data_IF_219766863424
#
_entry.id   IF_219766863424
#
_cell.length_a   1.000
_cell.length_b   1.000
_cell.length_c   1.000
_cell.angle_alpha   90.00
_cell.angle_beta   90.00
_cell.angle_gamma   90.00
#
_symmetry.space_group_name_H-M   'P 1'
#
loop_
_entity.id
_entity.type
_entity.pdbx_description
1 polymer ?
#
# COMPACT_ATOMS: atom_id res chain seq x y z
N UNK A 1 1.17 -18.79 -22.95
CA UNK A 1 1.52 -19.56 -21.74
C UNK A 1 0.56 -19.82 -20.84
N UNK A 2 -0.02 -20.37 -20.00
CA UNK A 2 -1.09 -20.46 -19.26
C UNK A 2 -1.32 -19.95 -18.01
N UNK A 3 -1.77 -18.99 -17.79
CA UNK A 3 -1.51 -18.15 -16.87
C UNK A 3 -2.32 -19.02 -15.26
N UNK A 4 -2.13 -19.36 -14.06
CA UNK A 4 -2.48 -19.86 -13.13
C UNK A 4 -3.29 -18.98 -12.91
N UNK A 5 -4.72 -19.41 -12.49
CA UNK A 5 -5.65 -18.51 -12.04
C UNK A 5 -6.02 -18.62 -10.94
N UNK A 6 -5.36 -19.60 -10.16
CA UNK A 6 -5.56 -20.06 -8.51
C UNK A 6 -4.64 -18.85 -7.98
N UNK A 7 -3.51 -18.21 -8.64
CA UNK A 7 -3.07 -17.48 -7.48
C UNK A 7 -3.30 -16.11 -7.63
N UNK A 8 -4.48 -15.52 -8.74
CA UNK A 8 -5.11 -14.63 -8.84
C UNK A 8 -5.90 -14.02 -7.67
N UNK A 9 -6.26 -12.81 -7.48
CA UNK A 9 -7.52 -11.90 -7.19
C UNK A 9 -8.81 -12.00 -7.99
N UNK A 10 -9.66 -12.16 -7.54
CA UNK A 10 -11.25 -11.92 -7.92
C UNK A 10 -11.19 -10.74 -9.27
N UNK A 11 -10.66 -9.69 -8.20
CA UNK A 11 -10.78 -8.37 -9.90
C UNK A 11 -9.21 -8.90 -10.83
N UNK A 12 -8.30 -9.34 -10.84
CA UNK A 12 -7.59 -9.76 -11.52
C UNK A 12 -8.53 -10.87 -12.70
N UNK A 13 -8.75 -11.89 -12.47
CA UNK A 13 -9.67 -13.03 -12.49
C UNK A 13 -10.85 -12.23 -13.70
N UNK A 14 -11.28 -11.35 -13.47
CA UNK A 14 -12.61 -10.86 -14.37
C UNK A 14 -12.07 -9.93 -15.50
N UNK A 15 -10.64 -9.35 -14.95
CA UNK A 15 -10.19 -8.32 -16.16
C UNK A 15 -9.66 -9.46 -17.03
N UNK A 16 -9.02 -10.36 -16.66
CA UNK A 16 -8.47 -11.83 -17.35
C UNK A 16 -9.45 -11.94 -18.82
N UNK A 17 -10.86 -12.67 -18.04
CA UNK A 17 -11.70 -12.96 -18.81
C UNK A 17 -12.55 -12.15 -19.53
N UNK A 18 -12.59 -10.47 -19.21
CA UNK A 18 -13.29 -9.31 -20.04
C UNK A 18 -11.74 -9.09 -21.37
N UNK A 19 -10.23 -9.29 -21.12
CA UNK A 19 -9.33 -9.77 -22.17
C UNK A 19 -9.88 -10.69 -23.19
N UNK A 20 -10.23 -11.67 -22.63
CA UNK A 20 -9.95 -12.98 -23.35
C UNK A 20 -11.30 -13.24 -24.46
N UNK A 21 -12.17 -11.85 -24.16
CA UNK A 21 -13.36 -12.03 -24.80
C UNK A 21 -13.51 -10.88 -25.69
N UNK A 22 -12.57 -10.17 -25.39
CA UNK A 22 -11.97 -8.92 -26.26
C UNK A 22 -11.26 -9.01 -27.60
N UNK A 23 -10.35 -9.97 -27.26
CA UNK A 23 -8.73 -10.35 -28.36
C UNK A 23 -8.34 -11.31 -28.28
N UNK A 24 -8.99 -12.25 -27.78
CA UNK A 24 -9.12 -13.66 -28.01
C UNK A 24 -7.93 -14.19 -26.73
N UNK A 25 -7.50 -15.22 -26.19
CA UNK A 25 -6.98 -16.07 -25.61
C UNK A 25 -5.72 -15.50 -25.82
N UNK A 26 -5.23 -15.99 -26.74
CA UNK A 26 -3.71 -16.26 -27.05
C UNK A 26 -3.20 -14.67 -26.48
N UNK A 27 -3.63 -13.84 -26.89
CA UNK A 27 -3.18 -12.15 -27.02
C UNK A 27 -3.90 -11.38 -25.76
N UNK A 28 -5.14 -12.40 -25.11
CA UNK A 28 -5.36 -11.74 -23.53
C UNK A 28 -4.54 -12.41 -22.41
N UNK A 29 -3.69 -13.66 -22.50
CA UNK A 29 -2.48 -14.01 -21.89
C UNK A 29 -1.23 -12.87 -22.00
N UNK A 30 -0.87 -12.93 -22.81
CA UNK A 30 0.33 -11.87 -23.46
C UNK A 30 0.03 -10.52 -22.78
N UNK A 31 -1.13 -10.01 -22.61
CA UNK A 31 -1.53 -8.11 -22.34
C UNK A 31 -1.24 -8.51 -20.89
N UNK A 32 -2.40 -9.89 -20.46
CA UNK A 32 -2.57 -9.60 -18.87
C UNK A 32 -1.51 -9.92 -18.13
N UNK A 33 -0.22 -10.26 -18.81
CA UNK A 33 0.90 -10.41 -18.41
C UNK A 33 1.81 -9.73 -18.06
N UNK A 34 1.76 -9.08 -19.19
CA UNK A 34 2.64 -7.63 -19.39
C UNK A 34 1.81 -6.55 -18.04
N UNK A 35 0.51 -6.09 -18.59
CA UNK A 35 -0.03 -5.51 -17.30
C UNK A 35 -0.08 -5.74 -15.66
N UNK A 36 -0.10 -6.94 -15.39
CA UNK A 36 0.29 -7.91 -14.16
C UNK A 36 1.92 -7.43 -13.23
N UNK A 37 2.58 -7.71 -14.44
CA UNK A 37 3.96 -7.08 -14.18
C UNK A 37 4.00 -5.77 -13.80
N UNK A 38 3.18 -4.77 -14.76
CA UNK A 38 3.58 -3.47 -14.20
C UNK A 38 2.81 -2.92 -12.97
N UNK A 39 1.88 -3.91 -12.25
CA UNK A 39 0.75 -3.82 -11.03
C UNK A 39 1.70 -3.86 -9.96
N UNK A 40 2.47 -5.23 -10.13
CA UNK A 40 3.82 -5.60 -9.41
C UNK A 40 4.72 -4.52 -9.19
N UNK A 41 5.01 -3.92 -10.03
CA UNK A 41 6.37 -2.42 -9.74
C UNK A 41 5.68 -1.74 -9.33
N UNK A 42 3.98 -1.29 -9.04
CA UNK A 42 3.48 -0.24 -8.22
C UNK A 42 3.59 -0.62 -6.85
N UNK A 43 3.62 -1.28 -6.26
CA UNK A 43 4.10 -1.90 -4.98
C UNK A 43 4.81 -0.40 -4.08
N UNK A 44 4.49 0.79 -3.78
CA UNK A 44 5.31 1.73 -3.19
C UNK A 44 6.69 0.88 -2.81
N UNK A 45 7.87 1.07 -2.86
CA UNK A 45 9.10 0.78 -1.66
C UNK A 45 8.73 1.32 -0.32
N UNK A 46 8.56 0.43 0.24
CA UNK A 46 8.62 0.91 1.89
C UNK A 46 9.59 2.12 2.15
N UNK A 47 8.88 3.07 2.74
CA UNK A 47 9.52 4.74 3.30
C UNK A 47 10.63 4.12 4.55
N UNK A 48 11.78 4.42 4.13
CA UNK A 48 12.76 3.73 5.30
C UNK A 48 12.79 4.66 6.68
N UNK A 49 12.15 5.83 6.50
CA UNK A 49 12.06 6.54 7.69
C UNK A 49 10.69 6.47 8.08
N UNK A 50 9.46 5.45 7.04
CA UNK A 50 8.31 5.32 7.99
C UNK A 50 8.51 3.84 8.91
N UNK A 51 9.96 3.04 8.24
CA UNK A 51 9.88 2.01 8.74
C UNK A 51 10.69 2.37 10.13
N UNK A 52 11.92 3.03 10.45
CA UNK A 52 12.07 3.72 11.42
C UNK A 52 11.12 4.25 12.77
N UNK A 53 10.08 5.03 12.17
CA UNK A 53 8.93 5.26 12.85
C UNK A 53 8.14 3.81 13.34
N UNK A 54 7.87 2.91 12.65
CA UNK A 54 7.23 1.82 13.09
C UNK A 54 8.25 1.29 14.18
N UNK A 55 9.35 1.01 13.69
CA UNK A 55 10.15 0.25 14.90
C UNK A 55 10.40 0.97 16.05
N UNK A 56 10.99 2.01 16.23
CA UNK A 56 10.52 3.00 17.60
C UNK A 56 9.46 3.06 17.88
N UNK A 57 7.96 2.57 17.49
CA UNK A 57 6.81 2.22 17.97
C UNK A 57 6.75 1.06 18.55
N UNK A 58 7.32 -0.52 17.97
CA UNK A 58 7.17 -1.47 18.73
C UNK A 58 6.91 -1.62 19.99
N UNK A 59 7.48 -0.93 20.39
CA UNK A 59 7.11 -1.45 22.20
C UNK A 59 5.70 -0.89 22.89
N UNK A 60 5.38 -0.25 21.64
CA UNK A 60 3.94 0.27 22.39
C UNK A 60 2.84 -0.06 21.40
N UNK A 61 2.96 -1.79 21.29
CA UNK A 61 2.32 -2.02 20.58
C UNK A 61 1.18 -2.63 21.37
N UNK A 62 1.48 -2.82 22.73
CA UNK A 62 0.36 -3.68 23.73
C UNK A 62 0.25 -2.21 24.77
N UNK A 63 0.58 -1.30 24.64
CA UNK A 63 -0.10 -0.78 25.59
C UNK A 63 -1.58 0.32 25.13
N UNK A 64 -2.64 -0.19 25.46
CA UNK A 64 -3.92 0.43 25.35
C UNK A 64 -4.33 1.90 25.50
N UNK A 65 -3.32 2.63 25.84
CA UNK A 65 -3.66 4.09 26.17
C UNK A 65 -2.55 4.43 25.05
N UNK A 66 -1.76 3.58 24.01
CA UNK A 66 -1.27 4.22 22.88
C UNK A 66 -2.39 3.21 21.60
N UNK A 67 -3.18 4.12 21.40
CA UNK A 67 -4.36 3.78 20.08
C UNK A 67 -4.35 4.90 19.02
N UNK A 68 -3.97 4.61 18.10
CA UNK A 68 -3.71 5.72 17.34
C UNK A 68 -5.00 5.72 16.36
N UNK A 69 -5.84 5.02 16.65
CA UNK A 69 -7.49 5.23 16.37
C UNK A 69 -7.24 5.09 14.99
N UNK A 70 -8.92 5.40 14.38
CA UNK A 70 -9.18 4.84 12.34
C UNK A 70 -8.28 5.78 11.75
N UNK A 71 -8.03 6.89 11.86
CA UNK A 71 -7.43 7.98 10.81
C UNK A 71 -6.03 8.24 11.31
N UNK A 72 -5.16 7.40 12.43
CA UNK A 72 -4.30 8.02 12.89
C UNK A 72 -3.88 9.31 13.05
N UNK A 73 -2.41 9.32 13.28
CA UNK A 73 -1.92 10.81 13.55
C UNK A 73 -0.50 10.91 12.67
N UNK A 74 -0.64 12.62 12.31
CA UNK A 74 0.72 13.14 11.72
C UNK A 74 1.70 13.65 12.46
N UNK A 75 3.14 12.98 12.27
CA UNK A 75 3.53 13.30 12.92
C UNK A 75 4.94 14.40 11.39
N UNK A 76 4.90 15.48 12.50
CA UNK A 76 6.31 16.71 11.49
C UNK A 76 6.80 17.29 12.41
N UNK A 77 8.16 17.32 11.84
CA UNK A 77 9.04 18.66 12.64
C UNK A 77 8.11 19.82 12.97
N UNK A 78 8.74 20.00 14.50
CA UNK A 78 8.67 21.42 15.36
C UNK A 78 8.85 22.33 14.52
N UNK A 79 8.33 23.41 13.99
CA UNK A 79 8.49 24.70 12.66
C UNK A 79 8.68 25.58 13.68
N UNK A 80 9.07 26.82 13.78
CA UNK A 80 9.17 27.79 14.33
C UNK A 80 10.98 28.45 15.40
N UNK A 81 10.87 29.87 15.78
CA UNK A 81 12.59 30.23 16.30
C UNK A 81 12.33 29.55 17.39
N UNK A 82 13.38 28.74 17.71
CA UNK A 82 13.77 27.74 18.90
C UNK A 82 13.02 26.79 19.43
N UNK A 83 11.99 26.19 18.22
CA UNK A 83 11.35 25.05 18.33
C UNK A 83 12.15 24.19 18.03
N UNK A 84 12.47 22.65 18.36
CA UNK A 84 13.12 21.57 17.98
C UNK A 84 11.98 20.48 18.43
N UNK A 85 12.25 19.29 17.88
CA UNK A 85 12.09 18.09 17.67
C UNK A 85 10.50 17.82 16.95
N UNK A 86 9.66 16.76 16.87
CA UNK A 86 8.80 16.15 16.40
C UNK A 86 7.38 16.79 17.04
N UNK A 87 6.07 17.01 16.30
CA UNK A 87 4.79 17.31 16.71
C UNK A 87 3.91 16.14 16.28
N UNK A 88 3.42 15.64 16.93
CA UNK A 88 2.08 14.65 16.66
C UNK A 88 0.76 15.28 16.07
N UNK A 89 -0.33 14.87 15.28
CA UNK A 89 -1.11 15.82 15.08
C UNK A 89 -2.72 15.03 15.26
N UNK A 90 -3.49 14.73 15.37
CA UNK A 90 -4.60 13.82 15.32
C UNK A 90 -5.45 13.94 13.88
N UNK A 91 -5.20 13.08 12.89
CA UNK A 91 -6.37 13.40 11.65
C UNK A 91 -7.28 13.04 12.22
N UNK A 92 -8.37 14.21 11.17
CA UNK A 92 -9.66 14.18 11.22
C UNK A 92 -10.07 13.92 10.10
N UNK A 93 -11.13 13.05 9.91
CA UNK A 93 -12.18 12.38 8.65
C UNK A 93 -12.25 13.95 7.87
N UNK A 94 -11.23 14.11 6.53
CA UNK A 94 -11.87 15.13 5.80
C UNK A 94 -13.10 14.86 5.36
#
# INVERSE_FOLDING_TARGET
MSIDESTLTKGQIRKLNALRKSIGDDLAEDAFSKWLLRQASEVPESDPVADRIVEALAGMEGDRKFNLGLYGYTVRRAKGKGQSGFVAVKNEKS
#
